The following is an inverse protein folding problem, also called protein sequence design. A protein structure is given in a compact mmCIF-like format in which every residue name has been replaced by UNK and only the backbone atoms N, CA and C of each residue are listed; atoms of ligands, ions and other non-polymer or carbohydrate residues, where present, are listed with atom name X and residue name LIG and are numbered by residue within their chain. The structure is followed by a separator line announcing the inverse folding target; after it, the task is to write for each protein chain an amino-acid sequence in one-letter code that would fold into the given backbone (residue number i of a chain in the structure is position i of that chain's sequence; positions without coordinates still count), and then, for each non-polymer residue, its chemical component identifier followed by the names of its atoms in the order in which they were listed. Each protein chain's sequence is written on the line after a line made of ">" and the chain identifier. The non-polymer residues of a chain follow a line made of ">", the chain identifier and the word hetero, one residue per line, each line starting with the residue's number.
data_IF_635180880150
#
_entry.id   IF_635180880150
#
_cell.length_a   1.000
_cell.length_b   1.000
_cell.length_c   1.000
_cell.angle_alpha   90.00
_cell.angle_beta   90.00
_cell.angle_gamma   90.00
#
_symmetry.space_group_name_H-M   'P 1'
#
loop_
_entity.id
_entity.type
_entity.pdbx_description
1 polymer ?
#
# COMPACT_ATOMS: atom_id res chain seq x y z
N UNK A 1 -22.85 -8.50 52.09
CA UNK A 1 -23.15 -8.88 50.88
C UNK A 1 -22.89 -8.31 50.27
N UNK A 2 -21.42 -8.07 49.35
CA UNK A 2 -21.22 -6.53 48.68
C UNK A 2 -22.13 -6.30 47.36
N UNK A 3 -22.37 -5.13 47.26
CA UNK A 3 -23.10 -4.76 46.23
C UNK A 3 -22.46 -4.66 45.06
N UNK A 4 -22.49 -5.46 43.74
CA UNK A 4 -21.93 -5.52 42.92
C UNK A 4 -22.05 -3.96 41.75
N UNK A 5 -21.13 -3.39 41.71
CA UNK A 5 -21.41 -2.40 40.71
C UNK A 5 -21.71 -3.00 39.06
N UNK A 6 -22.98 -2.51 39.09
CA UNK A 6 -23.18 -2.84 37.68
C UNK A 6 -22.29 -1.78 36.71
N UNK A 7 -21.35 -2.58 36.05
CA UNK A 7 -20.96 -2.19 34.76
C UNK A 7 -21.64 -1.60 33.93
N UNK A 8 -22.17 -0.05 34.02
CA UNK A 8 -22.77 -0.07 32.65
C UNK A 8 -22.35 -0.78 31.79
N UNK A 9 -23.56 -1.39 30.51
CA UNK A 9 -23.26 -1.64 29.21
C UNK A 9 -22.95 -0.49 28.58
N UNK A 10 -21.02 -1.17 28.01
CA UNK A 10 -20.49 -0.38 26.95
C UNK A 10 -21.21 -0.34 26.01
N UNK A 11 -21.44 1.04 25.46
CA UNK A 11 -22.38 0.94 23.96
C UNK A 11 -21.67 0.35 22.91
N UNK A 12 -22.69 -0.25 21.81
CA UNK A 12 -22.46 -1.04 21.03
C UNK A 12 -21.16 -0.27 20.12
N UNK A 13 -19.95 -0.30 19.87
CA UNK A 13 -19.04 0.49 19.22
C UNK A 13 -19.90 0.18 17.43
N UNK A 14 -19.65 0.95 16.99
CA UNK A 14 -20.13 0.90 15.24
C UNK A 14 -19.10 1.10 14.66
N UNK A 15 -19.10 0.62 13.35
CA UNK A 15 -17.85 1.06 12.32
C UNK A 15 -18.58 1.38 10.95
N UNK A 16 -18.20 2.03 10.53
CA UNK A 16 -18.48 2.61 8.99
C UNK A 16 -17.21 2.85 7.86
N UNK A 17 -17.82 2.26 6.71
CA UNK A 17 -16.20 2.34 5.87
C UNK A 17 -17.03 2.94 4.90
N UNK A 18 -16.59 3.81 4.29
CA UNK A 18 -17.08 4.36 2.61
C UNK A 18 -15.90 4.64 1.79
N UNK A 19 -15.78 3.80 0.44
CA UNK A 19 -15.10 4.42 -0.49
C UNK A 19 -15.63 5.61 -1.24
N UNK A 20 -14.68 6.52 -1.31
CA UNK A 20 -14.41 7.86 -2.51
C UNK A 20 -15.14 7.45 -3.67
N UNK A 21 -15.57 7.79 -4.05
CA UNK A 21 -15.73 8.27 -5.96
C UNK A 21 -15.54 9.12 -6.42
N UNK A 22 -14.98 9.13 -7.76
CA UNK A 22 -14.37 10.31 -8.63
C UNK A 22 -12.90 10.72 -8.30
N UNK A 23 -12.06 9.40 -7.69
CA UNK A 23 -10.55 9.51 -7.34
C UNK A 23 -10.26 9.15 -8.89
N UNK A 24 -8.91 9.51 -9.51
CA UNK A 24 -8.74 9.29 -11.50
C UNK A 24 -7.63 8.30 -11.43
N UNK A 25 -7.39 8.23 -12.48
CA UNK A 25 -6.14 7.55 -12.56
C UNK A 25 -5.16 8.26 -12.16
N UNK A 26 -4.53 8.13 -10.78
CA UNK A 26 -2.83 9.04 -10.58
C UNK A 26 -2.14 8.96 -11.29
N UNK A 27 -1.26 9.69 -11.71
CA UNK A 27 0.22 10.38 -12.47
C UNK A 27 1.25 10.93 -11.49
N UNK A 28 2.51 10.44 -12.44
CA UNK A 28 3.67 11.46 -11.51
C UNK A 28 3.27 12.67 -11.60
N UNK A 29 3.38 13.16 -9.99
CA UNK A 29 3.95 14.63 -9.83
C UNK A 29 2.09 14.94 -9.62
N UNK A 30 0.98 14.04 -9.63
CA UNK A 30 -0.42 14.54 -8.93
C UNK A 30 0.04 14.65 -7.60
N UNK A 31 -1.25 15.59 -6.86
CA UNK A 31 -1.09 15.64 -5.23
C UNK A 31 -2.14 14.89 -4.62
N UNK A 32 -1.83 13.60 -3.91
CA UNK A 32 -2.77 12.66 -3.64
C UNK A 32 -3.85 13.47 -2.58
N UNK A 33 -3.43 14.16 -2.10
CA UNK A 33 -3.89 14.86 -1.08
C UNK A 33 -5.53 15.74 -1.68
N UNK A 34 -4.98 16.71 -2.27
CA UNK A 34 -6.04 16.90 -3.26
C UNK A 34 -6.98 16.44 -4.15
N UNK A 35 -6.71 14.98 -4.37
CA UNK A 35 -7.27 14.42 -4.89
C UNK A 35 -8.13 13.58 -4.36
N UNK A 36 -7.71 13.14 -2.83
CA UNK A 36 -8.80 12.73 -1.49
C UNK A 36 -9.77 13.58 -1.34
N UNK A 37 -9.48 15.22 -1.46
CA UNK A 37 -10.59 16.34 -1.00
C UNK A 37 -11.04 16.27 -1.98
N UNK A 38 -11.01 15.87 -3.22
CA UNK A 38 -12.27 16.31 -4.65
C UNK A 38 -13.06 14.96 -4.49
N UNK A 39 -12.53 13.68 -4.30
CA UNK A 39 -13.18 12.61 -4.39
C UNK A 39 -13.65 12.52 -2.74
N UNK A 40 -13.70 13.54 -1.65
CA UNK A 40 -14.56 13.53 -0.09
C UNK A 40 -15.92 13.94 -0.62
N UNK A 41 -15.53 15.17 -1.57
CA UNK A 41 -16.37 16.18 -2.14
C UNK A 41 -17.56 15.51 -3.34
N UNK A 42 -16.98 14.89 -4.09
CA UNK A 42 -17.67 13.89 -5.03
C UNK A 42 -18.62 12.70 -4.43
N UNK A 43 -18.19 12.50 -3.38
CA UNK A 43 -18.88 11.18 -2.89
C UNK A 43 -19.98 12.27 -1.39
N UNK A 44 -20.17 13.17 -1.42
CA UNK A 44 -20.65 13.97 -0.45
C UNK A 44 -19.95 13.48 0.89
N UNK A 45 -19.34 13.87 1.18
CA UNK A 45 -18.24 12.92 2.68
C UNK A 45 -18.09 14.55 3.04
N UNK A 46 -17.78 14.19 4.47
CA UNK A 46 -16.59 15.38 4.99
C UNK A 46 -16.54 14.81 6.73
N UNK A 47 -15.18 14.61 6.69
CA UNK A 47 -14.50 14.04 8.07
C UNK A 47 -14.44 14.72 8.74
N UNK A 48 -14.78 13.89 9.76
CA UNK A 48 -14.71 14.38 10.99
C UNK A 48 -13.68 13.76 12.31
N UNK A 49 -13.58 14.63 13.25
CA UNK A 49 -12.23 14.27 14.09
C UNK A 49 -12.75 12.84 14.35
N UNK A 50 -11.24 12.02 14.45
CA UNK A 50 -11.14 10.80 14.84
C UNK A 50 -11.43 9.67 13.53
N UNK A 51 -12.02 10.13 12.43
CA UNK A 51 -11.85 9.34 10.83
C UNK A 51 -10.56 9.13 10.66
N UNK A 52 -10.69 8.07 9.75
CA UNK A 52 -9.17 7.60 9.45
C UNK A 52 -9.38 7.44 7.79
N UNK A 53 -8.34 7.64 7.14
CA UNK A 53 -7.94 7.95 5.56
C UNK A 53 -7.75 6.23 5.31
N UNK A 54 -7.57 5.11 4.34
CA UNK A 54 -7.16 4.75 4.46
C UNK A 54 -6.66 4.45 3.32
N UNK A 55 -5.42 4.33 2.75
CA UNK A 55 -5.17 4.69 0.99
C UNK A 55 -4.04 3.81 0.82
N UNK A 56 -4.21 3.30 -0.32
CA UNK A 56 -3.66 1.94 -1.22
C UNK A 56 -2.08 2.59 -1.88
N UNK A 57 -0.87 1.89 -1.36
CA UNK A 57 0.28 2.82 -1.40
C UNK A 57 0.58 2.91 -3.03
N UNK A 58 0.15 2.50 -3.82
CA UNK A 58 0.36 2.30 -5.05
C UNK A 58 -0.09 4.00 -5.72
N UNK A 59 -1.13 4.57 -5.38
CA UNK A 59 -1.56 5.70 -5.96
C UNK A 59 -0.82 7.26 -5.28
N UNK A 60 0.17 6.78 -4.09
CA UNK A 60 1.14 7.52 -3.72
C UNK A 60 2.80 7.32 -4.38
N UNK A 61 2.75 5.91 -5.12
CA UNK A 61 4.18 6.13 -5.34
C UNK A 61 3.99 6.32 -6.73
N UNK A 62 2.78 6.01 -7.59
CA UNK A 62 2.27 6.63 -8.69
C UNK A 62 2.21 8.27 -8.61
N UNK A 63 2.06 8.77 -7.65
CA UNK A 63 2.03 10.45 -7.73
C UNK A 63 3.87 10.75 -7.58
N UNK A 64 4.63 9.97 -6.58
CA UNK A 64 6.00 10.28 -6.38
C UNK A 64 6.52 9.83 -7.60
N UNK A 65 6.00 9.45 -8.71
CA UNK A 65 6.94 8.84 -9.96
C UNK A 65 7.87 7.53 -9.91
N UNK A 66 7.42 6.84 -9.08
CA UNK A 66 8.41 5.81 -8.56
C UNK A 66 8.01 4.40 -9.35
N UNK A 67 7.87 4.99 -11.04
CA UNK A 67 7.25 3.69 -11.70
C UNK A 67 8.83 3.73 -12.95
N UNK A 68 9.14 2.34 -12.94
CA UNK A 68 10.02 1.82 -13.75
C UNK A 68 10.18 1.32 -15.01
N UNK A 69 10.96 1.20 -15.97
CA UNK A 69 10.53 0.66 -17.15
C UNK A 69 11.58 -0.42 -16.76
N UNK A 70 11.33 -1.73 -16.76
CA UNK A 70 11.77 -2.95 -16.85
C UNK A 70 12.77 -3.20 -17.87
N UNK A 71 12.95 -2.59 -18.99
CA UNK A 71 13.59 -2.58 -20.30
C UNK A 71 14.73 -2.05 -20.22
N UNK A 72 14.85 -0.37 -19.43
CA UNK A 72 16.01 -0.15 -18.65
C UNK A 72 17.23 -0.76 -17.96
N UNK A 73 16.16 -1.62 -17.04
CA UNK A 73 17.51 -2.84 -16.05
C UNK A 73 18.16 -3.76 -16.27
N UNK A 74 19.32 -3.32 -15.86
CA UNK A 74 20.69 -4.56 -16.34
C UNK A 74 20.66 -5.17 -15.20
N UNK A 75 20.16 -7.01 -15.09
CA UNK A 75 20.13 -6.88 -14.23
C UNK A 75 21.76 -7.74 -13.30
N UNK A 76 21.99 -7.81 -12.18
CA UNK A 76 23.47 -8.13 -11.31
C UNK A 76 23.29 -9.75 -11.46
N UNK A 77 24.57 -9.89 -10.86
CA UNK A 77 24.73 -11.77 -11.52
C UNK A 77 23.81 -12.26 -9.90
N UNK A 78 23.89 -11.38 -9.09
CA UNK A 78 22.64 -11.77 -7.76
C UNK A 78 21.63 -11.93 -8.48
N UNK A 79 20.60 -11.08 -9.20
CA UNK A 79 19.58 -11.61 -9.60
C UNK A 79 18.87 -12.04 -10.56
N UNK A 80 20.13 -12.16 -11.32
CA UNK A 80 19.76 -13.36 -12.39
C UNK A 80 19.96 -15.16 -11.76
N UNK A 81 20.82 -15.30 -11.24
CA UNK A 81 21.32 -16.55 -9.89
C UNK A 81 19.63 -17.01 -9.04
N UNK A 82 19.17 -15.72 -8.38
CA UNK A 82 18.16 -15.32 -7.60
C UNK A 82 16.87 -15.39 -8.52
N UNK A 83 16.77 -14.97 -9.80
CA UNK A 83 15.63 -15.86 -10.55
C UNK A 83 15.25 -16.63 -10.91
N UNK A 84 16.37 -17.26 -11.49
CA UNK A 84 16.06 -18.97 -11.99
C UNK A 84 15.72 -19.63 -10.85
N UNK A 85 16.29 -19.38 -9.17
CA UNK A 85 15.55 -20.01 -8.41
C UNK A 85 13.88 -19.89 -7.94
N UNK A 86 13.66 -18.28 -8.47
CA UNK A 86 12.29 -17.93 -8.00
C UNK A 86 11.26 -18.20 -8.87
N UNK A 87 11.49 -18.25 -10.12
CA UNK A 87 11.02 -18.70 -11.93
C UNK A 87 10.10 -16.65 -11.93
N UNK A 88 11.04 -16.03 -11.43
CA UNK A 88 10.79 -14.18 -12.22
C UNK A 88 11.75 -14.20 -12.99
N UNK A 89 11.25 -12.61 -13.67
CA UNK A 89 11.89 -11.83 -14.61
C UNK A 89 13.57 -11.22 -13.62
N UNK A 90 14.70 -11.52 -13.88
CA UNK A 90 15.65 -11.07 -13.50
C UNK A 90 16.03 -9.48 -13.12
N UNK A 91 15.17 -8.68 -13.86
CA UNK A 91 15.22 -7.49 -14.58
C UNK A 91 14.23 -6.71 -13.04
N UNK A 92 13.01 -8.08 -12.78
CA UNK A 92 12.28 -7.16 -11.59
C UNK A 92 12.64 -8.12 -10.36
N UNK A 93 14.17 -9.04 -10.34
CA UNK A 93 14.45 -9.30 -9.18
C UNK A 93 15.70 -8.54 -8.83
N UNK A 94 16.14 -7.86 -9.91
CA UNK A 94 16.97 -6.66 -9.58
C UNK A 94 16.90 -5.84 -8.67
N UNK A 95 15.36 -4.98 -9.25
CA UNK A 95 14.30 -3.73 -8.71
C UNK A 95 13.99 -4.24 -7.19
N UNK A 96 13.80 -5.45 -6.96
CA UNK A 96 13.37 -6.10 -5.76
C UNK A 96 14.61 -6.01 -4.89
N UNK A 97 15.81 -6.57 -5.12
CA UNK A 97 16.89 -6.54 -4.02
C UNK A 97 17.51 -4.88 -4.35
N UNK A 98 17.53 -4.49 -5.39
CA UNK A 98 17.84 -2.87 -4.95
C UNK A 98 16.96 -2.35 -3.93
N UNK A 99 15.62 -2.04 -3.56
CA UNK A 99 15.09 -1.67 -2.83
C UNK A 99 14.56 -2.55 -1.68
N UNK A 100 15.56 -3.45 -1.34
CA UNK A 100 15.35 -4.27 -0.22
C UNK A 100 16.76 -4.24 0.22
N UNK A 101 16.71 -4.34 1.98
CA UNK A 101 17.90 -5.01 2.79
C UNK A 101 18.52 -6.25 2.50
N UNK A 102 17.50 -7.12 2.92
CA UNK A 102 17.73 -8.87 2.95
C UNK A 102 16.55 -9.38 2.13
N UNK A 103 16.92 -10.84 1.51
CA UNK A 103 15.95 -12.12 1.33
C UNK A 103 15.74 -12.33 2.40
N UNK A 104 14.61 -12.26 2.69
CA UNK A 104 14.13 -13.61 4.30
C UNK A 104 14.00 -15.30 4.20
N UNK A 105 13.11 -15.17 2.60
CA UNK A 105 12.73 -16.27 2.15
C UNK A 105 12.60 -16.39 0.43
N UNK A 106 13.01 -17.49 -0.14
CA UNK A 106 12.83 -17.64 -1.64
C UNK A 106 12.26 -19.10 -1.74
N UNK A 107 11.74 -19.38 -2.91
CA UNK A 107 11.05 -20.55 -3.49
C UNK A 107 10.63 -20.32 -4.84
N UNK A 108 10.51 -20.87 -5.38
CA UNK A 108 9.32 -20.94 -6.90
C UNK A 108 7.92 -20.10 -6.85
N UNK A 109 8.16 -19.21 -7.56
CA UNK A 109 7.53 -18.06 -7.34
C UNK A 109 7.45 -17.04 -6.25
N UNK A 110 7.65 -17.03 -5.46
CA UNK A 110 7.91 -16.89 -3.92
C UNK A 110 9.51 -15.85 -3.99
N UNK A 111 9.70 -14.26 -3.62
CA UNK A 111 10.28 -14.13 -2.92
C UNK A 111 9.72 -12.75 -1.95
N UNK A 112 10.57 -12.95 -0.65
CA UNK A 112 10.11 -12.25 0.74
C UNK A 112 11.49 -11.70 0.98
N UNK A 113 11.06 -10.28 0.86
CA UNK A 113 12.29 -9.34 1.37
C UNK A 113 11.71 -8.29 2.47
N UNK A 114 12.57 -7.92 3.25
CA UNK A 114 13.10 -6.88 4.32
C UNK A 114 13.89 -5.76 3.75
#
# INVERSE_FOLDING_TARGET
>A
MSSAEKLDPKPAAALSLAALSGIPLVKAGDNVADLIVAGLSASGLALQPGDVIAIAQKIVSKAEGRTIDLRGVTPSPRALALAEEVDKDPRLVELILTESTEVVRHRKGVLVVA
#
